data_IF_467699619589
#
_entry.id   IF_467699619589
#
_cell.length_a   1.000
_cell.length_b   1.000
_cell.length_c   1.000
_cell.angle_alpha   90.00
_cell.angle_beta   90.00
_cell.angle_gamma   90.00
#
_symmetry.space_group_name_H-M   'P 1'
#
loop_
_entity.id
_entity.type
_entity.pdbx_description
1 polymer ?
#
# COMPACT_ATOMS: atom_id res chain seq x y z
N UNK A 1 40.73 27.49 23.70
CA UNK A 1 40.26 26.31 22.52
C UNK A 1 38.46 25.65 23.26
N UNK A 2 37.93 27.01 23.03
CA UNK A 2 36.23 27.33 22.83
C UNK A 2 35.98 25.51 23.23
N UNK A 3 35.44 24.72 23.85
CA UNK A 3 34.34 23.18 23.83
C UNK A 3 33.12 23.63 23.98
N UNK A 4 32.54 24.59 22.84
CA UNK A 4 31.22 25.18 22.54
C UNK A 4 30.58 23.83 22.45
N UNK A 5 29.75 23.00 23.33
CA UNK A 5 28.83 21.33 23.41
C UNK A 5 28.04 22.20 22.45
N UNK A 6 27.71 21.82 21.80
CA UNK A 6 26.69 21.97 20.62
C UNK A 6 25.15 21.88 21.20
N UNK A 7 24.51 23.09 21.42
CA UNK A 7 23.24 22.65 22.74
C UNK A 7 22.03 22.17 22.74
N UNK A 8 22.05 21.68 21.40
CA UNK A 8 20.82 20.83 20.24
C UNK A 8 20.74 20.35 19.20
N UNK A 9 21.58 18.74 19.77
CA UNK A 9 21.26 17.89 17.91
C UNK A 9 20.36 16.76 18.92
N UNK A 10 19.29 17.02 19.16
CA UNK A 10 17.96 16.00 19.17
C UNK A 10 18.05 15.03 18.62
N UNK A 11 18.54 13.98 18.62
CA UNK A 11 17.91 12.63 17.54
C UNK A 11 16.39 13.01 16.97
N UNK A 12 15.74 12.86 15.81
CA UNK A 12 14.35 12.92 16.05
C UNK A 12 13.72 11.75 16.70
N UNK A 13 12.99 11.51 18.02
CA UNK A 13 12.58 10.43 18.38
C UNK A 13 11.32 10.39 19.02
N UNK A 14 10.89 9.39 18.54
CA UNK A 14 9.38 8.85 18.46
C UNK A 14 8.77 10.18 18.83
N UNK A 15 8.59 9.99 19.98
CA UNK A 15 8.41 11.10 21.68
C UNK A 15 8.26 12.67 21.32
N UNK A 16 9.09 12.54 20.48
CA UNK A 16 9.22 14.83 20.49
C UNK A 16 9.81 15.02 21.32
N UNK A 17 11.14 14.48 21.84
CA UNK A 17 11.88 14.46 23.10
C UNK A 17 11.45 14.18 24.85
N UNK A 18 9.99 13.36 24.61
CA UNK A 18 9.71 13.28 25.79
C UNK A 18 10.43 11.50 25.85
N UNK A 19 10.35 11.29 27.04
CA UNK A 19 10.76 9.08 27.66
C UNK A 19 9.30 8.82 27.20
N UNK A 20 9.28 7.65 26.87
CA UNK A 20 8.45 6.92 26.49
C UNK A 20 8.20 6.06 27.66
N UNK A 21 6.71 6.20 27.96
CA UNK A 21 6.35 5.56 29.30
C UNK A 21 5.65 4.56 29.25
N UNK A 22 6.16 3.05 29.25
CA UNK A 22 5.05 2.06 29.39
C UNK A 22 4.15 2.02 30.33
N UNK A 23 2.71 1.84 29.80
CA UNK A 23 1.59 1.54 30.45
C UNK A 23 1.67 0.56 31.45
N UNK A 24 2.43 -0.37 31.01
CA UNK A 24 2.89 -1.54 31.62
C UNK A 24 3.92 -1.69 33.31
N UNK A 25 4.49 0.02 33.21
CA UNK A 25 5.13 -0.14 34.47
C UNK A 25 6.44 -0.22 34.17
N UNK A 26 7.66 0.30 35.16
CA UNK A 26 8.63 -0.07 35.43
C UNK A 26 9.03 -1.44 35.38
N UNK A 27 8.02 -2.46 36.10
CA UNK A 27 8.13 -4.08 36.48
C UNK A 27 7.43 -4.50 34.93
N UNK A 28 7.74 -3.80 34.09
CA UNK A 28 7.37 -4.67 32.67
C UNK A 28 8.29 -5.50 32.41
N UNK A 29 9.95 -5.18 32.83
CA UNK A 29 10.94 -5.57 32.85
C UNK A 29 11.26 -7.05 33.66
N UNK A 30 11.49 -8.25 33.73
CA UNK A 30 11.86 -9.28 34.44
C UNK A 30 13.04 -9.03 35.39
N UNK A 31 14.14 -8.44 34.88
CA UNK A 31 15.19 -7.94 35.84
C UNK A 31 15.06 -7.07 37.09
N UNK A 32 14.11 -5.90 36.32
CA UNK A 32 13.32 -4.71 37.28
C UNK A 32 12.64 -5.81 38.70
N UNK A 33 12.23 -6.60 38.40
CA UNK A 33 11.40 -7.69 39.46
C UNK A 33 12.09 -8.31 40.22
N UNK A 34 13.65 -8.51 39.91
CA UNK A 34 14.26 -9.10 40.72
C UNK A 34 15.37 -8.36 41.58
N UNK A 35 14.79 -6.75 41.26
CA UNK A 35 15.27 -5.57 42.38
C UNK A 35 14.89 -5.47 43.33
N UNK A 36 15.88 -5.10 44.90
CA UNK A 36 14.66 -4.55 45.60
C UNK A 36 13.66 -4.16 46.17
N UNK A 37 13.58 -3.02 45.01
CA UNK A 37 12.81 -1.69 44.30
C UNK A 37 11.15 -2.77 44.25
N UNK A 38 11.27 -4.03 44.10
CA UNK A 38 10.28 -5.14 43.41
C UNK A 38 9.21 -5.18 45.19
N UNK A 39 8.78 -4.54 45.72
CA UNK A 39 7.90 -4.55 46.60
C UNK A 39 6.40 -5.34 47.51
N UNK A 40 5.83 -5.60 47.87
CA UNK A 40 4.57 -6.20 48.06
C UNK A 40 3.58 -5.61 47.42
N UNK A 41 3.90 -4.32 47.42
CA UNK A 41 2.73 -3.45 47.02
C UNK A 41 2.37 -3.50 45.32
N UNK A 42 4.12 -3.43 44.46
CA UNK A 42 3.74 -3.56 43.03
C UNK A 42 3.65 -4.89 42.83
N UNK A 43 3.93 -6.09 43.49
CA UNK A 43 4.00 -7.16 43.08
C UNK A 43 2.06 -7.32 43.57
N UNK A 44 1.73 -6.88 44.08
CA UNK A 44 -0.27 -7.05 44.39
C UNK A 44 -0.29 -6.27 43.28
N UNK A 45 0.31 -5.14 43.05
CA UNK A 45 -0.52 -4.26 41.42
C UNK A 45 -0.07 -5.29 40.13
N UNK A 46 0.93 -5.65 39.98
CA UNK A 46 1.10 -6.43 39.09
C UNK A 46 0.74 -7.69 38.90
N UNK A 47 -0.30 -8.50 39.77
CA UNK A 47 -1.35 -9.34 40.10
C UNK A 47 -2.35 -9.06 39.49
N UNK A 48 -2.84 -7.97 40.05
CA UNK A 48 -3.67 -7.20 39.12
C UNK A 48 -4.25 -6.61 38.31
N UNK A 49 -3.03 -6.01 37.72
CA UNK A 49 -2.77 -6.02 35.83
C UNK A 49 -2.92 -6.82 35.24
N UNK A 50 -2.00 -8.07 35.16
CA UNK A 50 -2.01 -9.27 34.70
C UNK A 50 -3.40 -10.05 35.10
N UNK A 51 -4.51 -9.61 35.91
CA UNK A 51 -5.76 -10.30 35.76
C UNK A 51 -6.35 -9.31 35.25
N UNK A 52 -6.25 -8.17 35.02
CA UNK A 52 -7.17 -7.10 34.41
C UNK A 52 -6.46 -7.22 33.05
N UNK A 53 -5.55 -8.11 32.22
CA UNK A 53 -5.85 -8.53 30.87
C UNK A 53 -5.91 -9.44 30.27
N UNK A 54 -6.97 -10.45 30.74
CA UNK A 54 -7.92 -11.40 30.86
C UNK A 54 -9.11 -10.85 30.51
N UNK A 55 -9.29 -11.05 28.88
CA UNK A 55 -10.45 -10.31 28.73
C UNK A 55 -11.75 -11.37 28.97
N UNK A 56 -13.19 -10.68 28.93
CA UNK A 56 -14.54 -11.30 29.18
C UNK A 56 -14.39 -12.68 28.11
N UNK A 57 -15.10 -13.69 28.82
CA UNK A 57 -15.29 -14.91 27.97
C UNK A 57 -15.86 -14.49 26.72
N UNK A 58 -16.80 -13.49 26.56
CA UNK A 58 -17.70 -12.97 25.55
C UNK A 58 -17.32 -11.84 24.63
N UNK A 59 -15.58 -11.55 24.87
CA UNK A 59 -14.85 -10.95 23.88
C UNK A 59 -13.26 -11.66 23.43
N UNK A 60 -13.44 -11.70 22.17
CA UNK A 60 -13.49 -10.50 21.48
C UNK A 60 -14.88 -10.76 20.82
N UNK A 61 -15.83 -9.81 21.00
CA UNK A 61 -17.25 -9.89 20.30
C UNK A 61 -17.03 -9.95 18.46
N UNK A 62 -17.23 -10.92 17.49
CA UNK A 62 -16.96 -10.61 15.93
C UNK A 62 -18.29 -9.78 15.95
N UNK A 63 -17.94 -9.62 14.32
CA UNK A 63 -19.39 -8.31 13.92
C UNK A 63 -20.24 -9.13 13.96
N UNK A 64 -21.42 -8.69 14.81
CA UNK A 64 -22.83 -9.46 14.36
C UNK A 64 -23.45 -8.77 13.21
N UNK A 65 -24.05 -10.29 12.83
CA UNK A 65 -24.57 -10.52 11.60
C UNK A 65 -25.48 -8.69 11.56
N UNK A 66 -26.07 -8.45 12.86
CA UNK A 66 -27.23 -7.43 12.88
C UNK A 66 -26.33 -6.45 12.68
N UNK A 67 -25.20 -6.23 13.36
CA UNK A 67 -24.40 -4.91 13.32
C UNK A 67 -24.09 -4.82 11.54
N UNK A 68 -23.53 -5.80 11.24
CA UNK A 68 -23.08 -5.70 9.79
C UNK A 68 -24.66 -5.43 8.42
N UNK A 69 -25.31 -5.96 8.62
CA UNK A 69 -26.81 -5.37 8.42
C UNK A 69 -27.13 -3.40 8.68
N UNK A 70 -27.23 -2.96 9.78
CA UNK A 70 -27.03 -1.64 9.84
C UNK A 70 -26.30 -0.97 9.41
N UNK A 71 -25.05 -1.38 9.62
CA UNK A 71 -23.37 -0.81 8.86
C UNK A 71 -23.43 -0.46 7.70
N UNK A 72 -23.93 -1.16 7.19
CA UNK A 72 -23.41 -1.76 5.61
C UNK A 72 -24.11 -1.73 4.96
N UNK A 73 -23.95 -0.51 3.67
CA UNK A 73 -25.07 -0.46 2.51
C UNK A 73 -25.76 -1.93 1.83
N UNK A 74 -26.73 -2.29 1.60
CA UNK A 74 -26.99 -3.14 0.75
C UNK A 74 -26.10 -3.99 -0.80
N UNK A 75 -25.85 -2.95 -1.76
CA UNK A 75 -24.81 -3.16 -2.67
C UNK A 75 -23.66 -3.72 -2.02
N UNK A 76 -23.27 -3.09 -1.31
CA UNK A 76 -21.65 -3.17 -0.39
C UNK A 76 -21.64 -4.68 -0.26
N UNK A 77 -22.78 -5.53 0.85
CA UNK A 77 -23.18 -6.38 1.50
C UNK A 77 -23.37 -7.64 0.01
N UNK A 78 -24.21 -7.15 -0.88
CA UNK A 78 -24.29 -8.01 -2.32
C UNK A 78 -23.29 -8.51 -2.98
N UNK A 79 -22.17 -7.48 -3.09
CA UNK A 79 -20.85 -7.42 -3.33
C UNK A 79 -19.81 -8.13 -2.98
N UNK A 80 -19.89 -8.45 -1.54
CA UNK A 80 -19.15 -9.04 -0.57
C UNK A 80 -19.20 -10.69 -0.62
N UNK A 81 -20.37 -11.32 -0.28
CA UNK A 81 -20.83 -12.30 -0.62
C UNK A 81 -19.60 -13.06 -1.14
N UNK A 82 -19.76 -13.38 -2.33
CA UNK A 82 -19.08 -14.22 -3.21
C UNK A 82 -17.39 -14.16 -2.25
N UNK A 83 -16.98 -13.46 -2.03
CA UNK A 83 -15.56 -13.47 -1.26
C UNK A 83 -15.49 -14.05 -0.01
N UNK A 84 -16.87 -13.66 1.01
CA UNK A 84 -17.07 -14.25 2.18
C UNK A 84 -17.29 -15.75 2.30
N UNK A 85 -18.15 -16.34 1.04
CA UNK A 85 -18.37 -17.88 0.83
C UNK A 85 -16.76 -18.22 0.65
N UNK A 86 -16.09 -17.67 -0.67
CA UNK A 86 -14.27 -17.79 -0.63
C UNK A 86 -13.92 -17.90 0.77
N UNK A 87 -14.30 -16.70 1.90
CA UNK A 87 -13.37 -17.02 3.08
C UNK A 87 -13.66 -18.05 3.80
N UNK A 88 -14.65 -18.56 3.90
CA UNK A 88 -15.54 -19.87 4.72
C UNK A 88 -14.98 -21.31 4.14
N UNK A 89 -15.08 -21.19 2.93
CA UNK A 89 -14.75 -22.49 1.95
C UNK A 89 -13.64 -22.73 2.38
N UNK A 90 -12.40 -21.91 2.43
CA UNK A 90 -10.86 -21.82 2.62
C UNK A 90 -10.29 -21.64 3.84
N UNK A 91 -10.81 -21.51 4.58
CA UNK A 91 -10.64 -21.56 6.20
C UNK A 91 -10.50 -22.88 6.96
N UNK A 92 -11.05 -23.34 6.83
CA UNK A 92 -10.64 -24.48 7.42
C UNK A 92 -9.33 -25.38 6.94
N UNK A 93 -8.83 -25.08 5.94
CA UNK A 93 -7.61 -26.14 5.26
C UNK A 93 -6.42 -24.89 5.72
N UNK A 94 -6.63 -23.75 5.19
CA UNK A 94 -5.72 -22.52 5.23
C UNK A 94 -5.38 -22.12 6.53
N UNK A 95 -6.46 -21.98 7.29
CA UNK A 95 -6.76 -20.89 8.57
C UNK A 95 -7.41 -19.84 8.57
N UNK A 96 -8.15 -19.36 9.59
CA UNK A 96 -8.60 -17.77 9.43
C UNK A 96 -8.27 -16.73 9.43
N UNK A 97 -7.02 -16.50 9.93
CA UNK A 97 -5.78 -15.70 9.54
C UNK A 97 -5.84 -15.52 7.86
N UNK A 98 -5.52 -16.25 7.71
CA UNK A 98 -4.50 -16.57 6.00
C UNK A 98 -5.76 -16.27 5.05
N UNK A 99 -6.74 -17.15 4.90
CA UNK A 99 -8.43 -16.80 4.52
C UNK A 99 -8.96 -15.35 4.68
N UNK A 100 -8.76 -14.93 5.47
CA UNK A 100 -9.39 -13.47 5.63
C UNK A 100 -8.31 -12.45 4.73
N UNK A 101 -7.00 -13.09 4.09
CA UNK A 101 -6.15 -11.99 3.68
C UNK A 101 -6.45 -12.21 2.32
N UNK A 102 -6.37 -13.54 1.74
CA UNK A 102 -7.27 -14.15 0.81
C UNK A 102 -7.99 -13.33 0.59
N UNK A 103 -9.05 -13.00 1.29
CA UNK A 103 -10.90 -12.47 0.50
C UNK A 103 -10.08 -11.04 0.05
N UNK A 104 -9.36 -10.64 1.10
CA UNK A 104 -8.33 -9.21 0.92
C UNK A 104 -8.14 -9.17 -0.49
N UNK A 105 -7.17 -9.62 -1.21
CA UNK A 105 -6.17 -9.16 -1.71
C UNK A 105 -6.77 -9.76 -2.69
N UNK A 106 -7.22 -11.17 -3.34
CA UNK A 106 -7.83 -11.72 -4.54
C UNK A 106 -8.90 -10.74 -5.37
N UNK A 107 -10.01 -9.65 -5.10
CA UNK A 107 -10.83 -9.08 -5.78
C UNK A 107 -9.74 -7.63 -5.76
N UNK A 108 -9.10 -7.10 -5.48
CA UNK A 108 -8.18 -6.15 -5.57
C UNK A 108 -7.66 -6.58 -6.84
N UNK A 109 -6.55 -7.64 -6.58
CA UNK A 109 -5.90 -7.87 -8.14
C UNK A 109 -6.89 -8.58 -9.02
N UNK A 110 -8.10 -8.88 -9.09
CA UNK A 110 -8.98 -9.44 -10.04
C UNK A 110 -9.16 -8.50 -10.62
N UNK A 111 -9.58 -6.72 -10.16
CA UNK A 111 -10.05 -5.09 -10.35
C UNK A 111 -8.73 -4.96 -11.26
N UNK A 112 -7.93 -5.29 -10.46
CA UNK A 112 -6.06 -4.02 -10.98
C UNK A 112 -6.17 -5.47 -12.34
N UNK A 113 -6.52 -6.13 -12.65
CA UNK A 113 -5.81 -7.07 -13.61
C UNK A 113 -6.79 -6.84 -14.93
N UNK A 114 -8.19 -6.30 -14.49
CA UNK A 114 -9.08 -6.09 -15.31
C UNK A 114 -8.63 -4.54 -16.06
N UNK A 115 -8.55 -3.75 -15.01
CA UNK A 115 -8.44 -2.28 -15.52
C UNK A 115 -6.79 -2.14 -16.01
N UNK A 116 -6.17 -3.01 -15.79
CA UNK A 116 -4.73 -2.81 -16.72
C UNK A 116 -4.96 -3.66 -18.10
N UNK A 117 -5.90 -4.51 -18.88
CA UNK A 117 -6.48 -5.07 -19.50
C UNK A 117 -6.83 -4.31 -20.84
N UNK A 118 -8.21 -3.58 -19.48
CA UNK A 118 -8.76 -2.82 -19.73
C UNK A 118 -8.16 -1.01 -20.65
N UNK A 119 -7.17 -0.55 -20.27
CA UNK A 119 -6.44 0.50 -20.47
C UNK A 119 -5.79 -0.19 -21.44
N UNK A 120 -4.89 -0.96 -21.51
CA UNK A 120 -3.85 -1.45 -22.34
C UNK A 120 -4.94 -1.61 -23.54
N UNK A 121 -5.61 -2.29 -23.89
CA UNK A 121 -6.51 -2.27 -25.06
C UNK A 121 -7.25 -0.93 -25.35
N UNK A 122 -7.39 -0.53 -24.73
CA UNK A 122 -7.65 0.86 -25.11
C UNK A 122 -6.57 2.07 -25.64
N UNK A 123 -5.66 2.17 -24.70
CA UNK A 123 -4.23 2.79 -25.91
C UNK A 123 -3.91 2.38 -26.94
N UNK A 124 -3.94 0.47 -26.84
CA UNK A 124 -3.54 0.16 -28.13
C UNK A 124 -4.41 0.14 -29.57
N UNK A 125 -5.48 0.53 -29.24
CA UNK A 125 -6.81 0.64 -30.55
C UNK A 125 -7.09 1.82 -30.38
N UNK A 126 -7.12 2.91 -29.32
CA UNK A 126 -7.21 4.06 -29.57
C UNK A 126 -6.73 4.94 -29.47
N UNK A 127 -5.67 4.72 -30.19
CA UNK A 127 -4.71 6.04 -30.31
C UNK A 127 -4.87 6.97 -31.13
N UNK A 128 -4.19 8.28 -30.85
CA UNK A 128 -4.86 9.21 -31.96
C UNK A 128 -4.02 9.33 -33.12
N UNK A 129 -4.24 8.26 -34.45
CA UNK A 129 -3.86 8.77 -34.91
C UNK A 129 -4.55 10.09 -35.98
N UNK A 130 -3.27 10.02 -37.85
CA UNK A 130 -4.34 11.31 -38.37
C UNK A 130 -5.50 11.27 -39.05
N UNK A 131 -5.85 10.37 -38.95
CA UNK A 131 -7.49 9.77 -39.25
C UNK A 131 -8.38 10.82 -38.59
N UNK A 132 -7.77 10.39 -37.07
CA UNK A 132 -8.96 11.01 -35.68
C UNK A 132 -8.53 12.01 -35.40
N UNK A 133 -9.51 12.77 -34.80
CA UNK A 133 -9.35 14.02 -33.70
C UNK A 133 -9.39 13.44 -32.44
N UNK A 134 -9.67 12.98 -31.77
CA UNK A 134 -9.38 12.37 -30.25
C UNK A 134 -8.83 10.80 -30.47
N UNK A 135 -8.18 10.76 -28.86
CA UNK A 135 -7.55 9.50 -28.48
C UNK A 135 -6.58 9.99 -27.41
N UNK A 136 -5.67 8.83 -27.55
CA UNK A 136 -4.87 9.29 -26.09
C UNK A 136 -3.15 9.01 -27.13
N UNK A 137 -2.72 9.85 -26.85
CA UNK A 137 -1.54 10.17 -27.82
C UNK A 137 0.09 9.77 -26.91
N UNK A 138 0.70 8.68 -27.32
CA UNK A 138 1.76 8.64 -26.51
C UNK A 138 2.74 8.57 -27.21
N UNK A 139 3.87 9.89 -26.52
CA UNK A 139 5.20 10.34 -26.65
C UNK A 139 5.71 10.11 -26.04
N UNK A 140 6.84 8.99 -26.70
CA UNK A 140 7.79 8.71 -25.81
C UNK A 140 9.41 9.82 -25.86
N UNK A 141 9.57 10.00 -25.00
CA UNK A 141 11.07 10.72 -24.65
C UNK A 141 12.63 10.11 -25.31
N UNK A 142 13.13 10.44 -25.98
CA UNK A 142 14.12 10.03 -26.10
C UNK A 142 15.14 9.46 -25.42
N UNK A 143 15.95 7.94 -25.47
CA UNK A 143 16.89 7.20 -24.72
C UNK A 143 17.83 8.21 -24.05
N UNK A 144 18.69 7.99 -23.06
CA UNK A 144 19.73 8.63 -22.85
C UNK A 144 21.14 7.76 -22.96
N UNK A 145 21.93 8.34 -23.57
CA UNK A 145 22.98 7.75 -24.48
C UNK A 145 23.98 8.17 -23.06
N UNK A 146 25.27 7.71 -22.70
CA UNK A 146 26.32 7.82 -21.55
C UNK A 146 27.38 7.81 -22.97
N UNK A 147 28.46 8.28 -22.29
CA UNK A 147 29.71 7.90 -22.99
C UNK A 147 30.21 6.57 -22.63
N UNK A 148 30.16 5.45 -24.05
CA UNK A 148 30.56 4.28 -24.13
C UNK A 148 28.88 3.40 -24.58
N UNK A 149 28.04 3.98 -24.42
CA UNK A 149 26.92 2.99 -25.25
C UNK A 149 27.06 3.08 -26.66
N UNK A 150 26.72 2.09 -27.29
CA UNK A 150 26.50 2.00 -28.60
C UNK A 150 25.53 3.51 -29.49
N UNK A 151 24.61 3.94 -28.92
CA UNK A 151 24.09 4.72 -29.26
C UNK A 151 24.19 6.59 -28.50
N UNK A 152 26.02 6.46 -28.53
CA UNK A 152 26.62 7.60 -27.90
C UNK A 152 27.89 7.93 -29.02
N UNK A 153 28.01 9.12 -29.49
CA UNK A 153 26.97 10.46 -29.02
C UNK A 153 25.49 10.61 -29.47
N UNK A 154 24.82 10.36 -28.97
CA UNK A 154 23.22 11.08 -29.00
C UNK A 154 22.97 11.88 -30.50
N UNK A 155 23.14 11.47 -31.57
CA UNK A 155 22.73 12.54 -32.75
C UNK A 155 21.33 13.39 -32.42
N UNK A 156 21.50 15.01 -32.80
CA UNK A 156 19.82 15.35 -33.41
C UNK A 156 19.27 14.71 -34.19
N UNK A 157 18.42 14.22 -33.71
CA UNK A 157 17.49 14.03 -35.70
C UNK A 157 17.14 15.03 -36.07
N UNK A 158 17.40 15.23 -37.64
CA UNK A 158 16.62 16.00 -37.75
C UNK A 158 15.36 15.92 -38.24
N UNK A 159 14.22 17.29 -37.56
CA UNK A 159 13.15 17.54 -37.08
C UNK A 159 12.55 18.56 -38.50
N UNK A 160 11.68 18.22 -39.30
CA UNK A 160 11.55 19.32 -40.13
C UNK A 160 10.15 19.57 -39.26
N UNK A 161 9.74 21.16 -39.62
CA UNK A 161 8.48 21.88 -38.81
C UNK A 161 6.83 20.98 -38.93
N UNK A 162 6.81 20.15 -40.11
CA UNK A 162 6.09 19.20 -40.34
C UNK A 162 5.49 17.99 -39.73
N UNK A 163 6.73 17.87 -39.07
CA UNK A 163 7.06 16.40 -37.82
C UNK A 163 6.56 16.82 -37.01
N UNK A 164 6.43 17.61 -36.02
CA UNK A 164 5.82 18.01 -34.98
C UNK A 164 4.77 17.38 -34.50
N UNK A 165 4.01 17.00 -35.54
CA UNK A 165 2.39 17.03 -35.48
C UNK A 165 1.87 15.91 -35.96
N UNK A 166 2.91 14.77 -36.84
CA UNK A 166 2.24 14.02 -37.85
C UNK A 166 1.60 12.60 -37.75
N UNK A 167 1.43 12.30 -36.53
CA UNK A 167 0.50 11.62 -36.01
C UNK A 167 0.45 10.05 -36.75
N UNK A 168 1.52 9.81 -37.36
CA UNK A 168 2.07 8.82 -38.28
C UNK A 168 1.18 8.80 -39.56
N UNK A 169 1.10 10.12 -40.15
CA UNK A 169 0.69 10.88 -41.33
C UNK A 169 1.86 10.37 -42.44
N UNK A 170 2.66 10.68 -42.04
CA UNK A 170 4.31 9.99 -42.81
C UNK A 170 4.13 8.15 -42.95
N UNK A 171 3.69 7.63 -41.80
CA UNK A 171 4.22 6.76 -42.03
C UNK A 171 2.53 5.54 -42.96
N UNK A 172 2.11 6.10 -43.58
CA UNK A 172 0.71 6.17 -44.01
C UNK A 172 1.23 4.93 -45.21
N UNK A 173 0.68 3.90 -45.65
CA UNK A 173 1.02 3.10 -46.78
C UNK A 173 -0.27 3.14 -47.99
N UNK A 174 -1.15 4.49 -47.90
CA UNK A 174 -2.14 5.14 -48.60
C UNK A 174 -1.87 5.81 -48.80
N UNK A 175 -2.24 6.00 -50.55
CA UNK A 175 -2.39 7.29 -51.67
C UNK A 175 -0.62 7.60 -51.24
N UNK A 176 0.64 6.29 -51.94
CA UNK A 176 1.73 6.69 -51.83
C UNK A 176 1.96 6.42 -53.59
N UNK A 177 0.82 6.85 -54.75
CA UNK A 177 0.93 6.67 -56.00
C UNK A 177 1.33 7.91 -56.45
#
# INVERSE_FOLDING_TARGET
MSDQVSKYNYPSSQTGGVKPLSIRGIFEDERRRLSEEFTDEERAWRKQWLKDQVLSPNEPRPESEEWIREVRNPIRRFLSKPWQLLESSTAPVIGKTVAAHVRYIIPKTIVILAATYVTWYHLKYNQNDWTRCYGVTVTMPKPRAFPGDTNFPAQAEKVEPNDFCDRGFKDRKVFLD
#
